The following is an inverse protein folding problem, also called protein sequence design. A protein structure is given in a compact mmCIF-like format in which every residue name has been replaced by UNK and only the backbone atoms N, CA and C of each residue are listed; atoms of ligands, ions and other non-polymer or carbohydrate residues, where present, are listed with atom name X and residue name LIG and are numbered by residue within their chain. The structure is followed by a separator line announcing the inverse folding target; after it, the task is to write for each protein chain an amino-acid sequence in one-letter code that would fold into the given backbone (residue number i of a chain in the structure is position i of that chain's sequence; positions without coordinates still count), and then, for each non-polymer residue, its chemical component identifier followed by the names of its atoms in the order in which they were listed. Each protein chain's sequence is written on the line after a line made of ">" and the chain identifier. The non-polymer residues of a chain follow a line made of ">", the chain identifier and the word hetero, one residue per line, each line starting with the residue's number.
data_IF_180027062265
#
_entry.id   IF_180027062265
#
_cell.length_a   1.000
_cell.length_b   1.000
_cell.length_c   1.000
_cell.angle_alpha   90.00
_cell.angle_beta   90.00
_cell.angle_gamma   90.00
#
_symmetry.space_group_name_H-M   'P 1'
#
loop_
_entity.id
_entity.type
_entity.pdbx_description
1 polymer ?
#
# COMPACT_ATOMS: atom_id res chain seq x y z
N UNK A 1 5.63 11.09 1.85
CA UNK A 1 5.46 11.41 3.30
C UNK A 1 5.17 10.29 4.27
N UNK A 2 4.34 8.97 3.66
CA UNK A 2 3.94 7.81 4.38
C UNK A 2 4.96 6.73 4.29
N UNK A 3 6.01 6.43 3.35
CA UNK A 3 7.09 5.49 3.16
C UNK A 3 7.07 4.41 4.09
N UNK A 4 7.39 5.20 5.23
CA UNK A 4 7.31 4.36 6.37
C UNK A 4 6.41 3.72 7.13
N UNK A 5 5.56 3.94 6.64
CA UNK A 5 4.10 3.40 7.32
C UNK A 5 3.74 1.56 6.30
N UNK A 6 4.51 1.59 5.40
CA UNK A 6 4.55 0.51 4.10
C UNK A 6 4.52 -0.55 5.10
N UNK A 7 3.24 -1.67 5.25
CA UNK A 7 3.63 -2.87 5.86
C UNK A 7 3.17 -4.10 4.89
N UNK A 8 2.64 -3.59 3.97
CA UNK A 8 2.85 -4.71 2.75
C UNK A 8 2.46 -4.28 1.26
N UNK A 9 2.81 -5.21 0.05
CA UNK A 9 2.38 -4.57 -1.24
C UNK A 9 1.42 -5.07 -1.88
N UNK A 10 0.57 -4.36 -3.14
CA UNK A 10 -0.82 -5.10 -3.16
C UNK A 10 -0.48 -5.03 -4.98
N UNK A 11 -0.71 -6.35 -5.67
CA UNK A 11 -0.34 -6.28 -6.75
C UNK A 11 -1.95 -6.40 -7.67
N UNK A 12 -2.30 -5.87 -8.77
CA UNK A 12 -2.88 -5.75 -9.44
C UNK A 12 -3.54 -7.32 -10.01
N UNK A 13 -4.62 -8.20 -10.29
CA UNK A 13 -4.35 -9.46 -10.69
C UNK A 13 -4.04 -9.78 -12.36
N UNK A 14 -3.75 -8.65 -12.71
CA UNK A 14 -3.54 -8.37 -14.41
C UNK A 14 -2.32 -8.10 -14.66
N UNK A 15 -1.44 -7.91 -13.17
CA UNK A 15 0.05 -7.64 -13.23
C UNK A 15 1.07 -8.58 -13.42
N UNK A 16 2.21 -8.12 -14.79
CA UNK A 16 2.35 -9.30 -15.07
C UNK A 16 3.87 -9.95 -14.28
N UNK A 17 3.87 -9.79 -12.65
CA UNK A 17 4.68 -9.85 -12.04
C UNK A 17 3.98 -11.11 -11.38
N UNK A 18 2.92 -11.61 -11.37
CA UNK A 18 1.98 -12.29 -10.68
C UNK A 18 2.34 -13.66 -10.89
N UNK A 19 2.41 -13.94 -12.06
CA UNK A 19 3.06 -15.28 -12.17
C UNK A 19 4.18 -16.29 -12.12
N UNK A 20 4.96 -14.72 -12.00
CA UNK A 20 6.43 -15.19 -11.57
C UNK A 20 6.00 -15.36 -9.44
N UNK A 21 5.62 -14.80 -8.98
CA UNK A 21 5.30 -14.47 -7.73
C UNK A 21 4.49 -15.84 -7.45
N UNK A 22 3.51 -16.78 -7.97
CA UNK A 22 3.44 -17.26 -7.72
C UNK A 22 3.69 -18.89 -7.72
N UNK A 23 4.70 -18.67 -8.99
CA UNK A 23 5.06 -19.96 -9.36
C UNK A 23 4.85 -21.45 -9.26
N UNK A 24 5.79 -20.86 -7.41
CA UNK A 24 6.26 -22.01 -6.59
C UNK A 24 5.61 -22.28 -5.72
N UNK A 25 4.19 -21.77 -5.56
CA UNK A 25 3.14 -21.31 -4.29
C UNK A 25 2.12 -22.69 -4.00
N UNK A 26 2.01 -23.34 -3.10
CA UNK A 26 1.73 -24.48 -3.46
C UNK A 26 0.29 -24.29 -3.34
N UNK A 27 -0.43 -23.23 -3.30
CA UNK A 27 -1.94 -22.65 -3.40
C UNK A 27 -1.89 -22.03 -4.94
N UNK A 28 -0.94 -22.42 -5.70
CA UNK A 28 -0.91 -21.46 -7.05
C UNK A 28 -2.54 -21.71 -7.89
N UNK A 29 -3.05 -23.28 -7.98
CA UNK A 29 -4.48 -23.02 -8.23
C UNK A 29 -5.82 -22.30 -7.91
N UNK A 30 -5.54 -22.20 -6.84
CA UNK A 30 -6.20 -21.36 -6.17
C UNK A 30 -6.16 -20.08 -6.37
N UNK A 31 -4.60 -19.68 -6.32
CA UNK A 31 -4.44 -18.44 -6.44
C UNK A 31 -4.76 -17.62 -8.35
N UNK A 32 -4.72 -18.81 -9.32
CA UNK A 32 -5.01 -18.48 -10.49
C UNK A 32 -6.64 -18.21 -10.54
N UNK A 33 -7.26 -19.01 -10.06
CA UNK A 33 -8.90 -19.09 -10.10
C UNK A 33 -9.55 -17.93 -9.35
N UNK A 34 -8.49 -17.32 -8.13
CA UNK A 34 -9.04 -16.17 -8.08
C UNK A 34 -8.78 -14.75 -8.43
N UNK A 35 -7.57 -14.66 -8.87
CA UNK A 35 -7.36 -13.98 -10.28
C UNK A 35 -7.94 -13.91 -11.72
N UNK A 36 -8.36 -15.11 -12.25
CA UNK A 36 -9.36 -14.89 -13.53
C UNK A 36 -10.64 -14.67 -12.67
N UNK A 37 -11.09 -14.52 -11.63
CA UNK A 37 -12.55 -14.25 -11.22
C UNK A 37 -12.15 -12.65 -11.10
N UNK A 38 -11.28 -12.21 -10.55
CA UNK A 38 -11.03 -10.46 -10.88
C UNK A 38 -10.86 -9.95 -11.58
N UNK A 39 -10.18 -10.36 -12.49
CA UNK A 39 -9.72 -9.78 -13.81
C UNK A 39 -11.59 -10.03 -14.51
N UNK A 40 -12.25 -10.59 -14.21
CA UNK A 40 -13.87 -11.08 -15.04
C UNK A 40 -14.81 -9.88 -14.52
N UNK A 41 -14.44 -9.46 -13.38
CA UNK A 41 -15.27 -8.46 -12.54
C UNK A 41 -15.57 -7.33 -13.48
N UNK A 42 -16.14 -6.35 -13.62
CA UNK A 42 -16.51 -4.36 -13.83
C UNK A 42 -15.45 -4.07 -13.10
N UNK A 43 -14.34 -3.04 -13.52
CA UNK A 43 -13.56 -2.03 -12.91
C UNK A 43 -14.34 -1.59 -12.20
N UNK A 44 -15.33 -0.78 -12.23
CA UNK A 44 -16.16 0.18 -11.32
C UNK A 44 -17.42 -0.72 -10.34
N UNK A 45 -17.49 -2.26 -10.25
CA UNK A 45 -17.52 -2.60 -9.44
C UNK A 45 -16.72 -2.74 -8.49
N UNK A 46 -15.28 -3.40 -9.02
CA UNK A 46 -13.70 -4.07 -8.12
C UNK A 46 -13.30 -2.73 -7.08
N UNK A 47 -13.82 -1.60 -7.66
CA UNK A 47 -12.92 -0.58 -7.04
C UNK A 47 -14.58 0.35 -6.47
N UNK A 48 -15.67 0.07 -6.01
CA UNK A 48 -16.93 1.34 -5.40
C UNK A 48 -16.65 1.10 -4.34
N UNK A 49 -16.29 2.25 -3.49
CA UNK A 49 -16.22 2.37 -1.74
C UNK A 49 -16.29 1.32 -1.38
N UNK A 50 -17.71 0.89 -1.43
CA UNK A 50 -18.33 0.18 -0.75
C UNK A 50 -18.08 -1.47 -0.70
N UNK A 51 -17.73 -1.67 -1.89
CA UNK A 51 -17.38 -3.15 -2.33
C UNK A 51 -16.23 -3.85 -1.69
N UNK A 52 -16.84 -5.26 -1.45
CA UNK A 52 -15.70 -6.04 -0.54
C UNK A 52 -14.18 -5.52 -1.38
N UNK A 53 -13.32 -5.60 -0.11
CA UNK A 53 -11.91 -5.48 -0.37
C UNK A 53 -11.64 -7.37 -0.13
N UNK A 54 -11.30 -7.71 -1.55
CA UNK A 54 -10.67 -8.92 -1.77
C UNK A 54 -9.25 -9.23 -2.03
N UNK A 55 -8.66 -9.99 -1.34
CA UNK A 55 -7.33 -10.17 -2.10
C UNK A 55 -6.48 -12.06 -1.53
N UNK A 56 -5.95 -12.51 -2.05
CA UNK A 56 -4.77 -13.86 -1.44
C UNK A 56 -3.00 -13.52 -1.24
N UNK A 57 -2.49 -13.39 -0.47
CA UNK A 57 -0.98 -13.81 -0.40
C UNK A 57 -0.51 -14.76 -1.69
N UNK A 58 0.23 -14.27 -2.24
CA UNK A 58 1.30 -14.95 -3.09
C UNK A 58 2.05 -15.31 -2.87
N UNK A 59 2.70 -15.19 -1.61
CA UNK A 59 3.67 -16.21 -1.00
C UNK A 59 5.18 -16.02 -1.05
N UNK A 60 5.13 -14.40 -1.25
CA UNK A 60 6.44 -13.33 -1.67
C UNK A 60 6.35 -12.70 -1.02
N UNK A 61 7.66 -11.99 -1.06
CA UNK A 61 7.96 -11.23 -0.07
C UNK A 61 8.99 -9.70 -0.71
N UNK A 62 8.41 -8.65 -0.79
CA UNK A 62 9.31 -7.37 -1.17
C UNK A 62 10.35 -7.09 0.07
N UNK A 63 11.14 -6.15 -0.23
CA UNK A 63 12.18 -5.60 0.63
C UNK A 63 11.89 -4.07 0.53
N UNK A 64 11.33 -3.76 1.56
CA UNK A 64 11.40 -2.55 1.78
C UNK A 64 12.85 -1.25 1.42
N UNK A 65 12.70 -0.50 0.71
CA UNK A 65 14.18 0.01 0.52
C UNK A 65 14.50 1.43 1.25
N UNK A 66 14.14 1.32 2.46
CA UNK A 66 14.00 2.67 3.56
C UNK A 66 15.06 1.60 4.48
N UNK A 67 14.14 0.69 4.76
CA UNK A 67 14.45 -0.07 6.30
C UNK A 67 15.34 -1.45 6.01
N UNK A 68 14.93 -1.99 4.98
CA UNK A 68 15.58 -3.08 4.65
C UNK A 68 14.40 -4.38 5.50
N UNK A 69 12.93 -4.42 5.21
CA UNK A 69 12.28 -5.17 6.12
C UNK A 69 11.73 -6.10 4.71
N UNK A 70 11.35 -7.06 5.17
CA UNK A 70 10.66 -8.06 4.32
C UNK A 70 8.90 -7.31 4.11
N UNK A 71 8.50 -7.26 3.52
CA UNK A 71 6.86 -7.15 3.62
C UNK A 71 5.88 -7.54 2.32
N UNK A 72 4.91 -8.52 2.86
CA UNK A 72 4.60 -9.29 1.75
C UNK A 72 3.78 -9.04 0.98
N UNK A 73 3.90 -9.71 -0.35
CA UNK A 73 2.92 -8.85 -1.27
C UNK A 73 1.62 -9.84 -1.65
N UNK A 74 1.10 -9.35 -2.07
CA UNK A 74 -0.77 -9.09 -1.82
C UNK A 74 -1.34 -9.26 -3.38
N UNK A 75 -2.21 -9.88 -3.91
CA UNK A 75 -2.86 -9.73 -4.77
C UNK A 75 -4.47 -9.24 -4.37
N UNK A 76 -5.09 -7.59 -4.96
CA UNK A 76 -6.17 -7.86 -4.41
C UNK A 76 -7.03 -7.15 -5.20
N UNK A 77 -8.60 -7.17 -5.14
CA UNK A 77 -9.35 -6.51 -6.41
C UNK A 77 -9.29 -5.37 -6.56
N UNK A 78 -8.94 -4.22 -5.33
CA UNK A 78 -9.01 -2.84 -5.46
C UNK A 78 -7.92 -2.03 -6.45
N UNK A 79 -6.74 -2.67 -6.84
CA UNK A 79 -5.96 -2.63 -7.64
C UNK A 79 -5.82 -2.35 -8.95
N UNK A 80 -6.29 -1.81 -9.82
CA UNK A 80 -6.00 -1.94 -10.88
C UNK A 80 -4.69 -1.49 -12.17
N UNK A 81 -4.48 -2.55 -13.04
CA UNK A 81 -3.48 -2.26 -13.89
C UNK A 81 -2.98 -1.26 -14.44
N UNK A 82 -4.17 -0.78 -15.21
CA UNK A 82 -4.69 0.33 -15.82
C UNK A 82 -4.09 1.83 -15.32
N UNK A 83 -4.29 1.72 -14.22
CA UNK A 83 -4.23 3.37 -13.31
C UNK A 83 -2.68 3.15 -12.53
N UNK A 84 -1.50 3.66 -13.33
CA UNK A 84 -0.29 3.43 -12.90
C UNK A 84 0.59 1.91 -13.33
N UNK A 85 1.22 1.44 -12.11
CA UNK A 85 1.66 0.11 -12.44
C UNK A 85 1.29 -1.18 -12.05
N UNK A 86 0.23 -1.27 -11.60
CA UNK A 86 -0.19 -1.93 -10.93
C UNK A 86 -0.25 -2.78 -9.78
N UNK A 87 0.94 -2.00 -9.00
CA UNK A 87 1.57 -2.38 -7.68
C UNK A 87 1.54 -0.97 -7.01
N UNK A 88 1.03 -1.24 -5.72
CA UNK A 88 0.65 -0.36 -4.63
C UNK A 88 1.68 -0.73 -3.50
N UNK A 89 2.19 -0.01 -3.07
CA UNK A 89 3.08 0.23 -1.24
C UNK A 89 1.47 0.26 -0.63
N UNK A 90 1.67 -0.40 0.45
CA UNK A 90 0.17 -0.56 0.86
C UNK A 90 0.67 0.21 2.52
N UNK A 91 -0.38 1.49 2.89
CA UNK A 91 0.12 2.37 4.16
C UNK A 91 -1.37 2.57 4.92
N UNK A 92 -1.85 1.14 5.46
CA UNK A 92 -2.94 0.92 5.61
C UNK A 92 -3.73 2.03 6.79
N UNK A 93 -2.96 2.58 7.64
CA UNK A 93 -2.64 3.69 8.66
C UNK A 93 -3.24 4.89 8.03
N UNK A 94 -2.85 5.08 6.70
CA UNK A 94 -3.28 6.37 5.87
C UNK A 94 -3.84 6.74 4.66
N UNK A 95 -4.37 5.22 4.44
CA UNK A 95 -5.41 4.95 3.38
C UNK A 95 -6.36 4.34 3.34
N UNK A 96 -7.80 4.74 3.39
CA UNK A 96 -9.02 4.00 3.78
C UNK A 96 -8.97 2.29 3.07
N UNK A 97 -8.69 2.52 1.75
CA UNK A 97 -8.88 1.21 1.19
C UNK A 97 -7.43 0.26 1.77
N UNK A 98 -6.84 0.30 2.14
CA UNK A 98 -5.18 0.04 2.47
C UNK A 98 -5.96 -0.88 3.77
N UNK A 99 -6.43 0.21 4.61
CA UNK A 99 -6.77 0.07 5.79
C UNK A 99 -7.97 -1.04 6.16
N UNK A 100 -9.38 -1.21 4.93
CA UNK A 100 -10.21 -2.23 5.25
C UNK A 100 -9.82 -3.61 4.80
N UNK A 101 -8.82 -3.80 3.71
CA UNK A 101 -8.06 -4.35 3.42
C UNK A 101 -7.37 -5.10 4.63
N UNK A 102 -6.50 -4.06 4.89
CA UNK A 102 -5.35 -5.26 6.38
C UNK A 102 -6.29 -5.39 7.61
N UNK A 103 -7.85 -4.48 7.95
CA UNK A 103 -8.36 -5.06 8.75
C UNK A 103 -8.69 -6.66 8.55
N UNK A 104 -9.73 -6.49 7.49
CA UNK A 104 -10.14 -7.71 7.11
C UNK A 104 -9.48 -9.08 6.85
N UNK A 105 -8.11 -8.94 6.66
CA UNK A 105 -7.00 -9.89 6.35
C UNK A 105 -5.84 -9.95 7.55
N UNK A 106 -6.20 -8.96 8.44
CA UNK A 106 -5.39 -9.10 9.53
C UNK A 106 -3.88 -8.69 9.68
N UNK A 107 -3.13 -7.65 8.60
CA UNK A 107 -2.36 -7.31 8.48
C UNK A 107 -1.67 -6.29 9.20
N UNK A 108 -0.54 -6.31 9.16
CA UNK A 108 0.00 -5.24 10.43
C UNK A 108 -0.14 -3.79 9.61
N UNK A 109 -0.49 -2.80 10.81
CA UNK A 109 -0.62 -1.71 10.69
C UNK A 109 1.06 -0.56 11.49
N UNK A 110 1.38 0.81 10.41
CA UNK A 110 1.92 1.50 11.49
C UNK A 110 2.12 2.62 11.09
N UNK A 111 1.35 3.68 12.35
CA UNK A 111 1.42 5.01 12.60
C UNK A 111 2.49 5.91 12.24
N UNK A 112 2.33 6.41 11.23
CA UNK A 112 3.82 7.46 10.56
C UNK A 112 3.17 8.58 10.77
N UNK A 113 2.19 9.17 10.51
CA UNK A 113 1.69 10.84 10.52
C UNK A 113 0.06 11.09 11.52
N UNK A 114 1.23 11.82 12.20
CA UNK A 114 0.07 12.11 13.72
C UNK A 114 -0.90 13.34 13.29
N UNK A 115 -1.73 13.35 13.76
CA UNK A 115 -3.05 14.67 13.92
C UNK A 115 -1.97 15.85 14.84
N UNK A 116 -2.86 17.46 14.82
CA UNK A 116 -2.01 18.56 15.07
C UNK A 116 -1.96 18.40 16.55
N UNK A 117 -3.62 17.28 17.65
CA UNK A 117 -2.94 16.86 18.57
C UNK A 117 -2.78 16.22 19.47
N UNK A 118 -1.65 15.30 18.64
CA UNK A 118 -0.61 14.09 18.79
C UNK A 118 -1.93 13.19 19.71
N UNK A 119 -2.98 13.11 18.96
CA UNK A 119 -4.14 12.21 20.20
C UNK A 119 -4.28 10.91 18.99
N UNK A 120 -4.16 10.60 17.99
CA UNK A 120 -4.31 9.38 17.27
C UNK A 120 -3.03 8.47 17.74
N UNK A 121 -4.20 6.77 18.19
CA UNK A 121 -3.22 5.76 18.41
C UNK A 121 -4.26 4.47 18.35
N UNK A 122 -3.43 3.60 17.63
CA UNK A 122 -3.37 2.25 16.44
C UNK A 122 -5.28 1.77 17.30
N UNK A 123 -4.91 1.64 18.46
CA UNK A 123 -5.90 0.67 18.95
C UNK A 123 -6.79 1.41 19.25
N UNK A 124 -7.24 2.54 19.42
CA UNK A 124 -8.00 3.34 18.91
C UNK A 124 -8.78 3.87 17.76
N UNK A 125 -8.33 3.86 17.11
CA UNK A 125 -8.12 4.06 15.52
C UNK A 125 -9.98 3.26 14.82
N UNK A 126 -11.14 4.07 14.69
CA UNK A 126 -11.83 3.12 13.74
C UNK A 126 -11.62 3.22 12.43
N UNK A 127 -10.70 4.01 11.66
CA UNK A 127 -10.35 4.38 10.13
C UNK A 127 -9.34 4.93 9.80
N UNK A 128 -8.73 5.13 8.60
CA UNK A 128 -7.67 5.45 8.59
C UNK A 128 -7.67 7.03 8.47
N UNK A 129 -6.29 7.63 9.01
CA UNK A 129 -6.11 8.73 8.87
C UNK A 129 -5.66 9.79 7.92
N UNK A 130 -6.31 10.07 6.85
CA UNK A 130 -5.49 10.10 5.18
C UNK A 130 -5.33 12.08 5.10
N UNK A 131 -5.30 12.36 6.24
CA UNK A 131 -4.81 13.80 6.52
C UNK A 131 -3.31 14.61 6.54
N UNK A 132 -3.30 15.30 6.48
CA UNK A 132 -1.85 15.55 6.78
C UNK A 132 -1.63 16.23 8.32
N UNK A 133 -0.59 16.05 8.57
CA UNK A 133 -0.16 16.01 10.02
C UNK A 133 1.81 16.00 9.92
N UNK A 134 2.05 15.97 11.19
CA UNK A 134 3.58 15.46 11.62
C UNK A 134 4.11 14.02 11.75
N UNK A 135 4.62 13.74 11.02
CA UNK A 135 5.48 12.25 10.86
C UNK A 135 6.29 12.00 12.39
N UNK A 136 5.50 10.54 12.55
CA UNK A 136 6.32 9.90 13.33
C UNK A 136 6.76 8.66 12.90
N UNK A 137 7.19 7.71 13.61
CA UNK A 137 7.94 6.52 13.38
C UNK A 137 8.52 6.26 11.93
N UNK A 138 8.97 7.49 11.23
CA UNK A 138 9.77 7.71 10.21
C UNK A 138 10.94 7.86 10.08
N UNK A 139 11.81 7.30 11.51
CA UNK A 139 13.27 7.76 11.26
C UNK A 139 13.71 8.91 11.29
N UNK A 140 14.49 9.29 10.41
CA UNK A 140 15.53 10.87 10.84
C UNK A 140 14.32 11.90 10.05
N UNK A 141 13.10 11.40 9.76
CA UNK A 141 12.11 12.50 9.50
C UNK A 141 10.81 12.85 10.14
N UNK A 142 11.27 12.13 11.99
CA UNK A 142 10.32 12.53 12.61
C UNK A 142 10.29 13.57 12.88
N UNK A 143 9.13 14.28 13.28
CA UNK A 143 8.47 15.58 13.78
C UNK A 143 8.49 16.82 12.19
N UNK A 144 8.67 16.13 10.91
CA UNK A 144 8.39 17.65 10.27
C UNK A 144 6.83 17.49 9.66
N UNK A 145 6.58 18.35 9.38
CA UNK A 145 5.06 18.51 8.50
C UNK A 145 5.27 17.41 7.44
N UNK A 146 4.19 16.80 7.11
CA UNK A 146 3.55 16.63 6.16
C UNK A 146 4.26 16.92 4.53
N UNK A 147 4.24 18.37 4.16
CA UNK A 147 4.42 18.69 3.28
C UNK A 147 6.22 18.59 2.84
N UNK A 148 6.93 19.20 4.37
CA UNK A 148 8.43 19.19 4.31
C UNK A 148 8.69 17.98 4.29
N UNK A 149 7.84 16.30 4.59
CA UNK A 149 8.84 15.23 4.89
C UNK A 149 8.52 15.12 3.34
N UNK A 150 7.18 15.05 2.71
CA UNK A 150 7.91 14.51 1.00
C UNK A 150 8.58 15.11 0.42
N UNK A 151 9.30 16.28 0.41
CA UNK A 151 10.06 17.02 -0.19
C UNK A 151 11.55 16.37 0.00
N UNK A 152 11.46 16.34 1.13
CA UNK A 152 12.96 15.55 1.81
C UNK A 152 12.77 13.90 1.89
N UNK A 153 12.06 13.23 1.51
CA UNK A 153 12.05 11.56 0.93
C UNK A 153 12.38 11.86 0.06
N UNK A 154 11.47 12.44 -0.67
CA UNK A 154 11.99 12.43 -2.43
C UNK A 154 13.16 12.47 -2.69
N UNK A 155 14.02 13.83 -1.88
CA UNK A 155 15.65 14.31 -2.30
C UNK A 155 16.04 13.08 -2.08
N UNK A 156 15.89 12.19 -0.97
CA UNK A 156 16.09 11.02 0.19
C UNK A 156 16.67 9.68 -0.90
N UNK A 157 15.53 9.41 -1.68
CA UNK A 157 15.33 8.33 -2.92
C UNK A 157 16.34 8.85 -3.86
N UNK A 158 15.94 9.83 -4.60
CA UNK A 158 16.83 10.37 -5.08
C UNK A 158 18.56 10.43 -5.47
N UNK A 159 19.27 11.18 -4.20
CA UNK A 159 20.51 10.40 -3.45
C UNK A 159 20.94 9.31 -3.24
N UNK A 160 19.70 8.07 -3.21
CA UNK A 160 19.67 6.91 -3.29
C UNK A 160 20.29 5.92 -4.16
N UNK A 161 19.66 6.98 -5.59
CA UNK A 161 19.25 6.89 -7.30
C UNK A 161 18.21 5.67 -7.38
N UNK A 162 17.45 5.57 -6.15
CA UNK A 162 15.91 4.86 -6.43
C UNK A 162 14.71 5.26 -6.64
N UNK A 163 14.55 6.39 -6.79
CA UNK A 163 13.84 7.17 -7.35
C UNK A 163 13.64 8.71 -7.98
N UNK A 164 12.75 9.19 -8.63
CA UNK A 164 12.88 10.82 -8.52
C UNK A 164 11.89 11.36 -8.44
N UNK A 165 11.45 12.85 -8.20
CA UNK A 165 10.76 13.73 -8.11
C UNK A 165 9.94 13.94 -9.13
N UNK A 166 8.67 13.43 -9.34
CA UNK A 166 7.52 14.13 -10.19
C UNK A 166 6.24 14.46 -9.90
N UNK A 167 5.99 15.75 -10.83
CA UNK A 167 4.58 16.01 -11.35
C UNK A 167 3.70 14.78 -11.48
N UNK A 168 2.85 14.14 -10.73
CA UNK A 168 2.08 13.63 -11.64
C UNK A 168 0.56 14.23 -11.26
N UNK A 169 -0.56 14.52 -12.50
CA UNK A 169 -1.15 14.71 -12.75
C UNK A 169 -2.43 13.59 -12.87
N UNK A 170 -2.74 13.17 -11.58
CA UNK A 170 -3.44 11.88 -11.96
C UNK A 170 -4.94 12.51 -11.18
N UNK A 171 -5.90 11.63 -11.32
CA UNK A 171 -7.14 11.96 -10.73
C UNK A 171 -7.48 10.89 -10.14
N UNK A 172 -7.60 11.45 -8.56
CA UNK A 172 -7.26 10.32 -7.57
C UNK A 172 -9.06 9.77 -7.78
N UNK A 173 -9.10 8.50 -7.81
CA UNK A 173 -10.72 7.93 -7.52
C UNK A 173 -11.46 8.13 -6.01
#
# INVERSE_FOLDING_TARGET
>A
DTVYGVTYMVLAPEHPLVEKLIANNPEKAKLEAFIEKMRNENDIVRTAEDAPKLGMFTGSYAIHPLTGERVPIWIANYVLYEYGTGAVMAVPTHDQRDWDFAKKYSLPMKLVVQNKAGSLSLDEMDKAYDADGVLVNSAEFDGLKSGEAREAITKKFEDMGIGEGKVNYRLRD
#
